data_IF_717788582321
#
_entry.id   IF_717788582321
#
_cell.length_a   1.000
_cell.length_b   1.000
_cell.length_c   1.000
_cell.angle_alpha   90.00
_cell.angle_beta   90.00
_cell.angle_gamma   90.00
#
_symmetry.space_group_name_H-M   'P 1'
#
loop_
_entity.id
_entity.type
_entity.pdbx_description
1 polymer ?
#
# COMPACT_ATOMS: atom_id res chain seq x y z
N UNK A 1 35.34 -29.61 55.56
CA UNK A 1 34.11 -28.82 54.91
C UNK A 1 34.51 -27.50 53.84
N UNK A 2 34.45 -28.00 53.02
CA UNK A 2 34.54 -26.92 51.58
C UNK A 2 33.46 -26.53 51.14
N UNK A 3 32.92 -25.68 51.09
CA UNK A 3 31.52 -25.01 50.45
C UNK A 3 31.56 -25.20 49.10
N UNK A 4 30.81 -25.60 48.56
CA UNK A 4 30.37 -25.52 47.31
C UNK A 4 29.92 -23.92 46.39
N UNK A 5 30.70 -23.29 45.53
CA UNK A 5 30.39 -22.79 44.49
C UNK A 5 29.08 -22.75 43.53
N UNK A 6 28.01 -21.59 43.04
CA UNK A 6 27.12 -21.69 43.25
C UNK A 6 27.09 -20.77 42.06
N UNK A 7 27.43 -21.25 40.20
CA UNK A 7 27.26 -20.57 39.58
C UNK A 7 25.79 -19.82 38.97
N UNK A 8 26.08 -18.15 39.22
CA UNK A 8 24.44 -17.99 39.05
C UNK A 8 24.98 -17.84 37.28
N UNK A 9 24.08 -18.57 36.79
CA UNK A 9 23.91 -18.41 35.17
C UNK A 9 22.58 -17.23 34.87
N UNK A 10 22.93 -15.86 34.49
CA UNK A 10 22.18 -14.66 34.24
C UNK A 10 22.29 -14.85 32.96
N UNK A 11 20.51 -15.80 32.76
CA UNK A 11 20.11 -15.93 31.14
C UNK A 11 19.40 -14.42 30.80
N UNK A 12 19.91 -13.41 29.93
CA UNK A 12 19.74 -12.15 29.53
C UNK A 12 18.93 -12.74 28.30
N UNK A 13 17.87 -12.91 28.65
CA UNK A 13 16.72 -13.08 27.42
C UNK A 13 16.76 -11.50 26.68
N UNK A 14 17.66 -11.51 26.14
CA UNK A 14 18.05 -10.70 25.04
C UNK A 14 16.51 -10.55 24.05
N UNK A 15 15.52 -9.29 24.38
CA UNK A 15 14.18 -9.01 23.79
C UNK A 15 14.87 -8.62 22.97
N UNK A 16 14.63 -8.80 21.46
CA UNK A 16 15.25 -8.26 20.06
C UNK A 16 13.77 -8.56 19.95
N UNK A 17 12.70 -7.33 20.73
CA UNK A 17 11.30 -6.79 20.32
C UNK A 17 11.92 -6.15 18.74
N UNK A 18 11.62 -6.64 17.55
CA UNK A 18 11.00 -6.24 16.32
C UNK A 18 10.16 -5.97 16.17
N UNK A 19 9.56 -4.98 16.44
CA UNK A 19 7.96 -4.35 16.65
C UNK A 19 7.73 -4.28 15.57
N UNK A 20 7.59 -5.01 14.55
CA UNK A 20 6.44 -5.46 13.55
C UNK A 20 5.26 -4.25 13.67
N UNK A 21 4.69 -3.70 13.27
CA UNK A 21 3.18 -3.42 13.27
C UNK A 21 2.53 -4.50 14.33
N UNK A 22 2.39 -4.23 15.41
CA UNK A 22 1.24 -4.48 16.62
C UNK A 22 0.27 -4.77 16.00
N UNK A 23 -0.27 -6.40 15.42
CA UNK A 23 -1.39 -6.98 15.38
C UNK A 23 -2.10 -6.80 16.85
N UNK A 24 -3.11 -6.75 16.89
CA UNK A 24 -3.99 -6.97 18.28
C UNK A 24 -3.00 -8.26 18.58
N UNK A 25 -3.69 -8.81 20.21
CA UNK A 25 -3.79 -10.46 20.41
C UNK A 25 -4.42 -11.40 19.62
N UNK A 26 -3.51 -12.52 19.42
CA UNK A 26 -4.77 -13.44 18.09
C UNK A 26 -4.79 -13.82 17.10
N UNK A 27 -4.05 -12.31 16.06
CA UNK A 27 -4.48 -11.76 15.17
C UNK A 27 -3.17 -12.39 14.19
N UNK A 28 -3.17 -12.75 13.01
CA UNK A 28 -1.92 -13.41 12.00
C UNK A 28 -2.42 -12.63 11.16
N UNK A 29 -1.07 -12.28 10.01
CA UNK A 29 -0.89 -11.50 9.50
C UNK A 29 -1.33 -12.29 7.65
N UNK A 30 -1.40 -13.63 8.13
CA UNK A 30 -1.82 -14.64 7.05
C UNK A 30 -3.46 -14.72 6.80
N UNK A 31 -4.25 -14.15 7.82
CA UNK A 31 -5.73 -13.59 7.84
C UNK A 31 -6.00 -12.11 6.46
N UNK A 32 -5.10 -11.62 6.33
CA UNK A 32 -4.91 -10.34 5.36
C UNK A 32 -4.46 -10.63 4.08
N UNK A 33 -3.60 -11.88 4.28
CA UNK A 33 -3.02 -12.06 3.30
C UNK A 33 -4.01 -12.90 2.48
N UNK A 34 -4.98 -13.95 3.24
CA UNK A 34 -5.81 -14.85 2.66
C UNK A 34 -6.90 -13.84 2.02
N UNK A 35 -7.12 -12.55 2.13
CA UNK A 35 -8.47 -11.97 1.92
C UNK A 35 -8.01 -11.42 0.51
N UNK A 36 -6.45 -11.42 -0.07
CA UNK A 36 -6.27 -10.89 -1.22
C UNK A 36 -6.40 -9.30 -1.40
N UNK A 37 -5.50 -9.14 -2.66
CA UNK A 37 -5.09 -8.02 -2.57
C UNK A 37 -5.28 -7.32 -4.62
N UNK A 38 -6.17 -7.82 -5.32
CA UNK A 38 -6.62 -7.81 -6.40
C UNK A 38 -6.97 -6.67 -6.61
N UNK A 39 -7.89 -5.90 -6.01
CA UNK A 39 -8.46 -5.06 -6.20
C UNK A 39 -7.55 -3.76 -6.68
N UNK A 40 -6.27 -3.88 -5.48
CA UNK A 40 -5.55 -2.54 -6.25
C UNK A 40 -5.01 -2.76 -7.81
N UNK A 41 -5.47 -1.60 -8.10
CA UNK A 41 -5.74 -1.09 -9.61
C UNK A 41 -3.49 -1.60 -9.90
N UNK A 42 -4.00 -2.70 -11.18
CA UNK A 42 -2.23 -2.54 -11.87
C UNK A 42 -1.45 -3.07 -10.88
N UNK A 43 -1.85 -3.78 -9.54
CA UNK A 43 -0.40 -4.47 -8.73
C UNK A 43 0.02 -5.65 -9.42
N UNK A 44 -1.11 -6.45 -9.37
CA UNK A 44 -1.18 -8.05 -9.68
C UNK A 44 -0.78 -8.09 -11.39
N UNK A 45 -1.53 -7.30 -11.95
CA UNK A 45 -1.55 -7.54 -13.51
C UNK A 45 -1.17 -6.33 -14.23
N UNK A 46 -0.92 -6.24 -15.00
CA UNK A 46 -1.22 -5.35 -15.99
C UNK A 46 -2.41 -4.98 -17.19
N UNK A 47 -3.43 -5.65 -16.13
CA UNK A 47 -5.06 -5.34 -16.81
C UNK A 47 -5.79 -5.61 -15.62
N UNK A 48 -7.00 -4.34 -15.90
CA UNK A 48 -8.05 -4.58 -15.21
C UNK A 48 -8.95 -4.94 -15.78
N UNK A 49 -10.15 -5.35 -15.37
CA UNK A 49 -11.18 -6.27 -15.92
C UNK A 49 -12.22 -5.47 -16.70
N UNK A 50 -12.48 -5.61 -18.33
CA UNK A 50 -12.76 -4.93 -19.04
C UNK A 50 -14.01 -4.84 -19.39
N UNK A 51 -14.85 -5.65 -19.43
CA UNK A 51 -16.53 -5.88 -19.78
C UNK A 51 -16.90 -7.22 -19.62
N UNK A 52 -18.23 -7.50 -19.28
CA UNK A 52 -19.15 -9.11 -19.74
C UNK A 52 -18.21 -9.62 -18.91
N UNK A 53 -18.08 -11.09 -19.26
CA UNK A 53 -17.73 -11.83 -17.84
C UNK A 53 -16.51 -11.63 -17.15
N UNK A 54 -15.78 -11.47 -17.78
CA UNK A 54 -14.13 -10.78 -17.13
C UNK A 54 -13.98 -9.48 -16.19
N UNK A 55 -15.40 -8.32 -16.42
CA UNK A 55 -15.80 -7.55 -15.31
C UNK A 55 -16.70 -7.98 -14.40
N UNK A 56 -17.63 -8.89 -14.50
CA UNK A 56 -18.40 -9.25 -13.24
C UNK A 56 -17.81 -10.17 -12.51
N UNK A 57 -16.51 -10.98 -12.97
CA UNK A 57 -15.75 -12.12 -12.44
C UNK A 57 -14.74 -11.04 -10.80
N UNK A 58 -14.31 -9.58 -11.91
CA UNK A 58 -13.67 -9.04 -11.05
C UNK A 58 -14.49 -8.49 -9.76
N UNK A 59 -15.81 -7.96 -10.28
CA UNK A 59 -16.22 -7.21 -9.03
C UNK A 59 -16.30 -7.78 -8.09
N UNK A 60 -16.73 -9.10 -9.02
CA UNK A 60 -16.97 -10.27 -7.56
C UNK A 60 -16.13 -10.45 -6.58
N UNK A 61 -15.05 -10.68 -6.96
CA UNK A 61 -13.79 -10.86 -6.43
C UNK A 61 -13.24 -9.44 -5.38
N UNK A 62 -13.21 -8.40 -6.14
CA UNK A 62 -13.07 -7.40 -5.20
C UNK A 62 -13.95 -7.06 -4.32
N UNK A 63 -15.26 -7.25 -4.49
CA UNK A 63 -16.20 -7.05 -3.54
C UNK A 63 -16.35 -8.15 -2.11
N UNK A 64 -15.46 -9.37 -2.97
CA UNK A 64 -15.06 -10.36 -1.47
C UNK A 64 -14.13 -9.78 -0.89
N UNK A 65 -12.61 -9.76 -1.21
CA UNK A 65 -11.52 -9.45 -0.96
C UNK A 65 -11.76 -7.66 -0.18
N UNK A 66 -12.42 -6.99 -0.32
CA UNK A 66 -12.60 -5.71 0.07
C UNK A 66 -12.72 -5.97 1.95
N UNK A 67 -14.23 -5.94 1.48
CA UNK A 67 -14.68 -6.79 3.24
C UNK A 67 -14.07 -7.34 4.00
N UNK A 68 -13.23 -8.00 3.59
CA UNK A 68 -12.29 -9.18 4.35
C UNK A 68 -10.62 -8.10 4.86
N UNK A 69 -10.59 -7.65 3.68
CA UNK A 69 -9.42 -6.47 4.64
C UNK A 69 -9.94 -5.71 5.34
N UNK A 70 -11.26 -4.90 5.19
CA UNK A 70 -11.65 -4.14 6.12
C UNK A 70 -11.97 -4.57 7.55
N UNK A 71 -12.69 -5.69 7.42
CA UNK A 71 -12.69 -6.50 9.05
C UNK A 71 -11.09 -6.72 9.44
N UNK A 72 -10.43 -7.09 8.94
CA UNK A 72 -8.87 -7.37 9.50
C UNK A 72 -8.43 -6.04 9.93
N UNK A 73 -8.53 -5.14 9.05
CA UNK A 73 -8.40 -3.89 9.81
C UNK A 73 -8.64 -3.03 10.96
N UNK A 74 -9.94 -3.21 11.14
CA UNK A 74 -10.70 -3.39 11.99
C UNK A 74 -10.43 -4.22 13.16
N UNK A 75 -10.59 -4.81 13.35
CA UNK A 75 -10.50 -6.25 14.54
C UNK A 75 -8.74 -6.18 14.60
N UNK A 76 -7.54 -6.36 13.87
CA UNK A 76 -6.41 -6.55 13.78
C UNK A 76 -5.62 -5.45 14.08
N UNK A 77 -5.84 -3.98 13.78
CA UNK A 77 -4.81 -2.65 13.50
C UNK A 77 -5.55 -1.89 14.51
N UNK A 78 -4.64 -1.32 15.07
CA UNK A 78 -4.71 0.30 16.30
C UNK A 78 -4.02 1.50 15.99
N UNK A 79 -4.86 2.62 16.10
CA UNK A 79 -4.67 3.58 16.38
C UNK A 79 -4.32 4.06 14.69
N UNK A 80 -3.15 5.44 14.91
CA UNK A 80 -3.04 5.81 13.02
C UNK A 80 -2.60 4.89 12.11
N UNK A 81 -2.57 3.97 12.27
CA UNK A 81 -1.85 2.83 11.07
C UNK A 81 -2.94 2.55 10.75
N UNK A 82 -4.47 2.12 11.71
CA UNK A 82 -5.65 1.61 11.58
C UNK A 82 -6.93 2.43 10.83
N UNK A 83 -6.63 4.15 11.14
CA UNK A 83 -7.25 4.86 10.73
C UNK A 83 -7.09 5.30 9.29
N UNK A 84 -5.48 5.41 8.46
CA UNK A 84 -5.44 5.73 7.61
C UNK A 84 -5.71 4.38 6.74
N UNK A 85 -5.12 2.90 7.18
CA UNK A 85 -5.42 2.00 6.12
C UNK A 85 -7.32 2.13 5.97
N UNK A 86 -7.83 2.12 7.21
CA UNK A 86 -9.15 2.42 6.73
C UNK A 86 -9.93 3.32 5.99
N UNK A 87 -9.41 4.39 5.94
CA UNK A 87 -9.53 5.55 4.84
C UNK A 87 -9.46 5.42 3.71
N UNK A 88 -7.74 4.48 3.30
CA UNK A 88 -7.96 4.08 2.06
C UNK A 88 -8.30 3.05 1.59
N UNK A 89 -8.70 2.19 2.29
CA UNK A 89 -9.47 0.64 1.62
C UNK A 89 -10.90 1.01 1.80
N UNK A 90 -11.59 1.93 2.01
CA UNK A 90 -12.51 2.55 2.19
C UNK A 90 -13.32 3.07 0.91
N UNK A 91 -12.04 4.13 0.65
CA UNK A 91 -12.33 4.79 -0.86
C UNK A 91 -12.20 4.21 -1.83
N UNK A 92 -11.28 3.25 -1.86
CA UNK A 92 -11.68 1.69 -2.75
C UNK A 92 -12.78 0.94 -2.64
N UNK A 93 -13.64 1.07 -1.65
CA UNK A 93 -14.32 0.14 -1.50
C UNK A 93 -15.86 1.21 -2.40
N UNK A 94 -15.53 2.48 -2.17
CA UNK A 94 -17.06 3.12 -2.42
C UNK A 94 -16.48 3.08 -4.15
N UNK A 95 -15.66 3.89 -4.35
CA UNK A 95 -14.95 3.22 -5.84
C UNK A 95 -15.60 2.10 -6.72
N UNK A 96 -15.04 0.92 -6.23
CA UNK A 96 -15.17 -0.59 -6.64
C UNK A 96 -16.69 -0.67 -7.02
N UNK A 97 -17.29 -0.33 -5.81
CA UNK A 97 -19.13 -0.44 -5.90
C UNK A 97 -19.90 0.28 -6.76
N UNK A 98 -19.20 1.72 -6.95
CA UNK A 98 -19.43 2.65 -8.31
C UNK A 98 -19.49 2.21 -9.31
N UNK A 99 -18.07 1.72 -9.73
CA UNK A 99 -18.05 0.92 -10.80
C UNK A 99 -18.64 -0.25 -11.45
N UNK A 100 -18.58 -1.27 -10.56
CA UNK A 100 -19.42 -2.07 -10.18
C UNK A 100 -21.08 -2.57 -10.47
N UNK A 101 -21.82 -1.12 -10.63
CA UNK A 101 -22.78 -0.87 -10.31
C UNK A 101 -23.39 -0.45 -12.11
N UNK A 102 -23.28 -1.38 -12.87
CA UNK A 102 -23.72 -1.43 -13.94
C UNK A 102 -25.06 -0.69 -14.15
N UNK A 103 -24.58 0.55 -15.35
CA UNK A 103 -25.45 1.69 -15.46
C UNK A 103 -25.30 3.06 -14.72
N UNK A 104 -24.25 2.97 -13.55
CA UNK A 104 -23.98 4.42 -13.01
C UNK A 104 -23.35 5.09 -13.83
N UNK A 105 -22.79 6.51 -13.47
CA UNK A 105 -21.91 7.25 -14.24
C UNK A 105 -20.40 6.60 -13.95
N UNK A 106 -20.06 6.37 -12.84
CA UNK A 106 -19.07 5.75 -12.88
C UNK A 106 -18.69 4.43 -13.51
N UNK A 107 -19.36 3.51 -13.21
CA UNK A 107 -19.32 1.99 -14.69
C UNK A 107 -19.40 2.73 -16.09
N UNK A 108 -19.66 3.85 -16.42
CA UNK A 108 -19.84 3.97 -18.00
C UNK A 108 -18.85 5.08 -17.96
N UNK A 109 -18.21 5.56 -17.43
CA UNK A 109 -17.02 6.50 -17.14
C UNK A 109 -15.66 5.22 -17.03
N UNK A 110 -15.81 4.27 -16.28
CA UNK A 110 -14.79 3.40 -16.38
C UNK A 110 -14.61 2.77 -17.82
N UNK A 111 -16.06 2.28 -18.40
CA UNK A 111 -15.68 1.77 -19.23
C UNK A 111 -15.76 2.07 -20.55
N UNK A 112 -15.52 3.82 -20.27
CA UNK A 112 -15.39 4.63 -21.56
C UNK A 112 -13.32 4.63 -21.82
N UNK A 113 -13.02 4.02 -20.60
CA UNK A 113 -11.77 4.48 -20.11
C UNK A 113 -10.47 3.15 -20.47
N UNK A 114 -11.45 2.44 -19.47
CA UNK A 114 -10.46 1.23 -18.99
C UNK A 114 -10.11 0.39 -20.30
N UNK A 115 -9.83 0.44 -21.55
CA UNK A 115 -9.75 0.13 -22.90
C UNK A 115 -8.18 0.39 -23.20
N UNK A 116 -8.15 1.84 -22.90
CA UNK A 116 -6.93 2.66 -23.37
C UNK A 116 -6.35 2.58 -22.28
N UNK A 117 -6.56 2.28 -21.18
CA UNK A 117 -5.81 2.34 -19.75
C UNK A 117 -4.98 0.94 -19.67
N UNK A 118 -5.76 -0.26 -20.26
CA UNK A 118 -4.87 -1.38 -20.87
C UNK A 118 -3.95 -1.18 -21.62
N UNK A 119 -4.29 -0.60 -22.48
CA UNK A 119 -3.51 -0.69 -23.38
C UNK A 119 -1.72 -0.19 -23.53
N UNK A 120 -2.06 0.86 -21.84
CA UNK A 120 -0.65 1.82 -21.68
C UNK A 120 -0.33 0.60 -20.42
N UNK A 121 -1.37 -0.71 -19.74
CA UNK A 121 -1.32 -1.32 -18.25
C UNK A 121 0.58 -1.80 -18.24
N UNK A 122 0.97 -1.90 -19.02
CA UNK A 122 2.43 -2.57 -18.65
C UNK A 122 3.00 -1.26 -17.57
N UNK A 123 2.81 -0.60 -18.47
CA UNK A 123 3.69 0.35 -17.77
C UNK A 123 3.43 1.34 -16.26
N UNK A 124 1.78 1.09 -16.50
CA UNK A 124 1.05 1.40 -14.90
C UNK A 124 1.38 0.16 -14.11
N UNK A 125 1.61 -0.91 -14.65
CA UNK A 125 1.93 -2.33 -13.19
C UNK A 125 3.02 -2.01 -13.26
N UNK A 126 4.41 -1.66 -13.73
CA UNK A 126 5.92 -0.85 -13.61
C UNK A 126 5.72 -0.06 -12.65
N UNK A 127 4.82 1.15 -12.89
CA UNK A 127 5.14 2.16 -11.91
C UNK A 127 3.86 1.49 -10.02
N UNK A 128 3.30 0.95 -10.33
CA UNK A 128 2.89 0.73 -8.96
C UNK A 128 3.97 -0.54 -7.92
N UNK A 129 4.29 -1.26 -8.94
CA UNK A 129 5.53 -2.04 -8.75
C UNK A 129 6.41 -1.46 -8.49
N UNK A 130 7.10 -0.75 -8.98
CA UNK A 130 8.21 0.55 -8.29
C UNK A 130 7.78 0.87 -7.40
N UNK A 131 6.97 1.70 -6.97
CA UNK A 131 6.56 1.95 -5.42
C UNK A 131 6.62 1.23 -4.86
N UNK A 132 5.48 0.33 -4.75
CA UNK A 132 5.69 -1.12 -3.70
C UNK A 132 7.32 -1.38 -3.44
N UNK A 133 7.82 -1.51 -4.13
CA UNK A 133 9.43 -1.85 -4.05
C UNK A 133 10.49 -0.96 -3.31
N UNK A 134 9.99 0.49 -3.24
CA UNK A 134 10.57 1.60 -2.38
C UNK A 134 9.83 1.39 -0.85
N UNK A 135 8.82 1.16 -0.81
CA UNK A 135 8.14 1.34 0.63
C UNK A 135 8.75 -0.11 0.69
N UNK A 136 8.49 -1.42 0.47
CA UNK A 136 9.32 -2.59 0.99
C UNK A 136 10.52 -2.63 1.45
N UNK A 137 11.75 -1.65 0.93
CA UNK A 137 12.50 -1.48 1.18
C UNK A 137 13.03 -0.86 2.34
N UNK A 138 12.37 0.81 2.31
CA UNK A 138 11.83 1.41 3.45
C UNK A 138 11.60 0.90 4.68
N UNK A 139 10.63 0.01 4.88
CA UNK A 139 9.92 -0.96 5.78
C UNK A 139 10.95 -2.09 6.08
N UNK A 140 11.06 -2.73 5.89
CA UNK A 140 12.21 -3.68 5.64
C UNK A 140 13.85 -3.16 6.44
N UNK A 141 14.34 -2.48 5.55
CA UNK A 141 15.91 -2.32 5.85
C UNK A 141 16.26 -0.73 6.12
N UNK A 142 15.20 0.37 6.12
CA UNK A 142 14.99 1.72 5.94
C UNK A 142 15.18 1.77 7.18
N UNK A 143 16.35 3.23 7.77
CA UNK A 143 15.63 3.74 8.88
C UNK A 143 14.63 4.27 9.11
N UNK A 144 14.09 4.04 10.60
CA UNK A 144 12.34 3.80 11.01
C UNK A 144 11.99 5.61 10.85
N UNK A 145 12.78 6.43 10.82
CA UNK A 145 12.73 7.60 10.60
C UNK A 145 12.70 8.27 9.36
N UNK A 146 12.99 7.94 8.70
CA UNK A 146 12.81 7.84 7.51
C UNK A 146 11.79 7.26 5.90
N UNK A 147 10.97 6.40 7.02
CA UNK A 147 10.19 5.29 6.13
C UNK A 147 8.81 6.41 5.72
N UNK A 148 8.41 7.08 6.43
CA UNK A 148 7.27 7.95 6.00
C UNK A 148 7.90 9.20 5.00
N UNK A 149 9.03 9.83 5.39
CA UNK A 149 9.79 10.55 4.37
C UNK A 149 9.87 9.40 2.96
N UNK A 150 10.73 8.32 3.05
CA UNK A 150 10.68 7.75 1.83
C UNK A 150 9.57 7.55 0.62
N UNK A 151 8.49 6.99 1.58
CA UNK A 151 6.92 6.84 0.98
C UNK A 151 6.69 8.01 0.59
N UNK A 152 6.06 9.43 1.56
CA UNK A 152 5.99 10.19 0.39
C UNK A 152 6.76 10.41 -1.34
N UNK A 153 7.93 10.26 -1.45
CA UNK A 153 8.82 11.13 -2.29
C UNK A 153 8.94 9.98 -3.26
N UNK A 154 8.70 8.73 -2.93
CA UNK A 154 7.91 7.77 -3.68
C UNK A 154 6.55 7.56 -4.26
N UNK A 155 5.83 8.04 -3.14
CA UNK A 155 4.19 8.63 -3.85
C UNK A 155 4.35 9.39 -5.04
N UNK A 156 5.13 10.28 -4.57
CA UNK A 156 5.15 11.25 -6.03
C UNK A 156 5.97 10.85 -7.32
N UNK A 157 7.14 9.91 -6.98
CA UNK A 157 7.41 9.07 -8.06
C UNK A 157 6.19 8.61 -9.16
N UNK A 158 5.65 7.62 -7.90
CA UNK A 158 4.68 6.61 -8.61
C UNK A 158 3.36 7.81 -9.55
N UNK A 159 3.02 8.57 -8.55
CA UNK A 159 1.77 9.30 -9.32
C UNK A 159 2.35 9.70 -10.74
N UNK A 160 3.49 10.71 -10.58
CA UNK A 160 4.43 10.79 -11.53
C UNK A 160 4.45 9.96 -13.17
N UNK A 161 4.88 8.87 -12.48
CA UNK A 161 4.91 7.68 -13.33
C UNK A 161 4.13 7.07 -14.26
N UNK A 162 2.79 7.38 -13.63
CA UNK A 162 1.19 6.94 -13.55
C UNK A 162 0.59 7.99 -14.70
N UNK A 163 0.93 9.57 -13.92
CA UNK A 163 0.72 10.41 -15.38
C UNK A 163 1.22 10.29 -16.58
N UNK A 164 2.17 10.05 -16.75
CA UNK A 164 3.49 9.65 -18.10
C UNK A 164 2.74 8.71 -18.50
N UNK A 165 2.56 7.79 -17.69
CA UNK A 165 2.13 6.32 -18.55
C UNK A 165 1.01 6.63 -19.41
N UNK A 166 -0.25 7.53 -18.77
CA UNK A 166 -1.46 7.57 -19.31
C UNK A 166 -1.60 8.84 -19.93
N UNK A 167 -0.58 9.56 -20.43
CA UNK A 167 -0.50 10.37 -21.39
C UNK A 167 -0.93 10.05 -22.98
N UNK A 168 -0.94 9.14 -23.72
CA UNK A 168 -1.50 8.72 -24.59
C UNK A 168 -3.24 8.54 -24.35
N UNK A 169 -3.85 8.49 -23.20
CA UNK A 169 -5.38 7.95 -22.76
C UNK A 169 -5.51 9.68 -22.33
N UNK A 170 -5.14 10.29 -22.44
CA UNK A 170 -5.23 12.20 -22.01
C UNK A 170 -6.72 12.32 -22.61
N UNK A 171 -6.98 12.02 -23.86
CA UNK A 171 -8.17 12.44 -24.54
C UNK A 171 -9.75 12.23 -23.97
N UNK A 172 -9.41 10.74 -23.57
CA UNK A 172 -10.59 9.98 -23.09
C UNK A 172 -10.49 10.20 -21.24
N UNK A 173 -10.02 10.78 -20.53
CA UNK A 173 -9.84 11.26 -19.61
C UNK A 173 -9.47 10.39 -18.31
N UNK A 174 -8.31 9.14 -18.91
CA UNK A 174 -8.15 8.28 -18.14
C UNK A 174 -7.06 8.88 -17.02
N UNK A 175 -6.24 10.09 -17.36
CA UNK A 175 -5.57 10.99 -16.10
C UNK A 175 -5.87 11.26 -15.20
N UNK A 176 -7.07 12.08 -15.33
CA UNK A 176 -7.98 12.52 -14.52
C UNK A 176 -8.84 11.27 -13.75
N UNK A 177 -8.79 10.28 -14.02
CA UNK A 177 -9.34 9.30 -13.27
C UNK A 177 -9.13 8.67 -12.56
N UNK A 178 -7.75 8.42 -12.88
CA UNK A 178 -6.89 7.71 -12.15
C UNK A 178 -6.13 8.92 -10.84
N UNK A 179 -5.83 10.16 -11.10
CA UNK A 179 -5.67 10.88 -10.52
C UNK A 179 -6.56 11.20 -8.77
N UNK A 180 -8.29 11.56 -9.21
CA UNK A 180 -9.30 11.57 -8.36
C UNK A 180 -9.38 9.92 -7.75
N UNK A 181 -8.85 9.20 -8.00
CA UNK A 181 -8.84 7.80 -7.46
C UNK A 181 -7.90 7.84 -6.36
N UNK A 182 -6.93 8.05 -6.78
CA UNK A 182 -5.65 8.17 -5.90
C UNK A 182 -5.56 9.43 -4.82
N UNK A 183 -6.43 10.37 -5.34
CA UNK A 183 -6.53 11.92 -3.74
C UNK A 183 -7.70 11.29 -3.23
N UNK A 184 -8.77 10.82 -3.52
CA UNK A 184 -9.74 10.03 -2.33
C UNK A 184 -9.12 9.26 -1.45
N UNK A 185 -8.16 8.57 -2.27
CA UNK A 185 -7.85 7.45 -1.25
C UNK A 185 -6.43 8.05 -0.34
N UNK A 186 -5.66 8.91 -0.57
CA UNK A 186 -4.41 9.38 0.10
C UNK A 186 -4.23 10.92 0.19
N UNK A 187 -5.23 11.54 -0.29
CA UNK A 187 -5.09 13.14 -0.67
C UNK A 187 -4.33 13.72 1.08
N UNK A 188 -5.85 13.58 1.42
CA UNK A 188 -5.74 14.22 3.04
C UNK A 188 -4.57 13.49 4.20
N UNK A 189 -4.44 12.51 3.81
CA UNK A 189 -3.57 11.67 4.61
C UNK A 189 -1.81 12.00 4.16
N UNK A 190 -1.81 12.37 2.79
CA UNK A 190 -0.20 12.60 2.09
C UNK A 190 -0.08 14.31 2.89
N UNK A 191 -1.24 15.20 2.68
CA UNK A 191 -1.17 16.33 2.91
C UNK A 191 -0.82 16.37 4.60
N UNK A 192 -1.26 15.73 5.56
CA UNK A 192 -0.91 15.98 6.92
C UNK A 192 0.58 15.04 7.08
N UNK A 193 1.33 14.17 6.81
CA UNK A 193 2.05 13.25 6.90
C UNK A 193 3.29 13.62 5.93
N UNK A 194 3.06 14.43 4.96
CA UNK A 194 4.48 14.48 4.05
C UNK A 194 5.50 15.47 3.86
N UNK A 195 4.79 16.98 4.77
CA UNK A 195 5.19 18.08 5.13
C UNK A 195 5.97 18.76 4.03
N UNK A 196 7.47 18.41 4.24
CA UNK A 196 8.05 19.24 3.16
C UNK A 196 8.53 17.89 2.02
N UNK A 197 8.65 16.65 2.07
CA UNK A 197 8.85 15.61 1.70
C UNK A 197 7.42 15.49 0.58
N UNK A 198 8.10 16.71 -0.36
CA UNK A 198 6.71 17.06 -1.48
C UNK A 198 7.65 16.70 -2.91
N UNK A 199 7.08 16.26 -3.81
CA UNK A 199 7.61 16.13 -5.37
C UNK A 199 8.26 17.75 -5.71
N UNK A 200 9.73 17.18 -6.01
CA UNK A 200 11.09 17.71 -6.50
C UNK A 200 11.66 18.32 -5.44
N UNK A 201 11.18 18.59 -3.91
CA UNK A 201 11.81 19.11 -2.68
C UNK A 201 13.26 18.71 -2.28
N UNK A 202 14.09 19.49 -1.80
CA UNK A 202 15.31 19.28 -1.67
C UNK A 202 15.31 18.43 -0.29
N UNK A 203 14.52 17.85 0.17
CA UNK A 203 14.01 16.95 1.48
C UNK A 203 14.05 15.66 0.61
N UNK A 204 13.73 15.54 -0.39
CA UNK A 204 13.14 13.84 -1.34
C UNK A 204 14.48 14.13 -1.59
N UNK A 205 15.35 14.65 -2.53
CA UNK A 205 16.43 14.31 -3.05
C UNK A 205 17.77 14.19 -2.02
N UNK A 206 18.02 14.89 -0.78
CA UNK A 206 19.00 14.71 0.52
C UNK A 206 18.42 13.18 1.46
N UNK A 207 17.60 12.59 0.93
CA UNK A 207 16.99 11.42 1.25
C UNK A 207 17.81 10.00 1.46
N UNK A 208 18.50 9.00 1.91
CA UNK A 208 18.95 8.67 1.71
C UNK A 208 18.38 7.03 0.84
N UNK A 209 19.00 6.84 -0.15
CA UNK A 209 17.44 5.13 -0.91
C UNK A 209 17.58 4.22 0.24
N UNK A 210 16.68 3.64 0.48
CA UNK A 210 16.42 2.78 1.27
C UNK A 210 17.31 1.32 0.74
N UNK A 211 18.39 0.56 1.52
CA UNK A 211 19.11 -0.78 0.65
C UNK A 211 18.01 -1.79 0.06
N UNK A 212 18.75 -1.87 -1.17
CA UNK A 212 17.99 -3.18 -1.75
C UNK A 212 18.10 -3.94 -1.07
N UNK A 213 17.13 -4.78 -0.86
CA UNK A 213 16.65 -6.42 -0.18
C UNK A 213 17.41 -7.35 -1.01
N UNK A 214 18.25 -8.13 0.01
CA UNK A 214 18.90 -9.13 -0.18
C UNK A 214 18.06 -10.63 -0.52
N UNK A 215 18.74 -11.67 -0.45
CA UNK A 215 17.95 -12.84 -0.80
C UNK A 215 17.28 -13.35 0.62
N UNK A 216 17.80 -13.02 1.63
CA UNK A 216 17.18 -13.59 2.88
C UNK A 216 16.63 -12.50 4.08
N UNK A 217 16.19 -11.15 3.17
CA UNK A 217 15.33 -10.37 3.43
C UNK A 217 13.55 -10.45 3.32
N UNK A 218 13.10 -10.24 4.37
CA UNK A 218 11.71 -10.43 4.60
C UNK A 218 10.95 -9.64 3.33
N UNK A 219 10.36 -10.34 2.44
CA UNK A 219 9.04 -9.74 1.67
C UNK A 219 7.97 -9.73 2.14
N UNK A 220 7.33 -9.05 1.55
CA UNK A 220 5.48 -8.17 2.08
C UNK A 220 4.91 -8.42 0.54
N UNK A 221 4.80 -9.50 -0.10
CA UNK A 221 3.59 -9.53 -1.19
C UNK A 221 2.60 -8.89 -1.07
N UNK A 222 1.52 -8.44 0.08
CA UNK A 222 0.17 -7.95 -0.06
C UNK A 222 0.88 -6.48 0.14
N UNK A 223 0.03 -5.87 -0.57
CA UNK A 223 0.06 -4.16 -0.60
C UNK A 223 -0.39 -3.95 0.22
N UNK A 224 -1.59 -4.11 0.93
CA UNK A 224 -2.22 -3.50 2.02
C UNK A 224 -0.99 -3.81 3.45
N UNK A 225 -0.73 -4.69 3.77
CA UNK A 225 0.72 -5.63 4.41
C UNK A 225 1.33 -4.58 4.79
N UNK A 226 1.71 -4.29 3.33
CA UNK A 226 2.95 -3.16 3.11
C UNK A 226 2.46 -1.71 3.75
N UNK A 227 1.47 -0.91 3.23
CA UNK A 227 0.74 0.00 3.52
C UNK A 227 0.58 0.54 5.09
N UNK A 228 0.51 -1.12 5.84
CA UNK A 228 0.09 -1.25 7.32
C UNK A 228 1.54 -1.14 7.76
N UNK A 229 2.40 -1.79 7.36
CA UNK A 229 3.80 -1.43 7.78
C UNK A 229 4.19 -0.24 7.59
N UNK A 230 4.31 0.80 6.58
CA UNK A 230 4.38 1.82 6.64
C UNK A 230 4.09 2.94 7.26
N UNK A 231 2.62 2.91 7.57
CA UNK A 231 1.56 3.57 8.16
C UNK A 231 1.80 3.67 10.11
N UNK A 232 2.46 2.30 10.60
CA UNK A 232 3.55 1.73 11.62
C UNK A 232 4.36 2.65 11.71
N UNK A 233 5.03 3.05 11.03
CA UNK A 233 5.77 4.20 11.66
C UNK A 233 5.73 5.79 11.86
N UNK A 234 3.87 6.20 11.62
CA UNK A 234 3.57 7.05 11.87
C UNK A 234 3.62 7.46 13.10
N UNK A 235 3.90 8.67 13.96
CA UNK A 235 3.85 8.85 15.01
C UNK A 235 4.57 8.33 16.41
N UNK A 236 5.41 6.97 16.00
CA UNK A 236 6.66 6.55 16.93
C UNK A 236 7.65 7.70 16.90
N UNK A 237 8.22 8.08 18.09
CA UNK A 237 9.10 8.85 18.71
C UNK A 237 10.39 8.27 18.76
N UNK A 238 11.52 8.24 17.83
CA UNK A 238 13.05 7.55 18.18
C UNK A 238 13.00 7.39 20.11
#
# INVERSE_FOLDING_TARGET
MASGGRILILVVASVLGACQAQLKEGCKIETLRACGDDFVPYYKSPHLHESGQEFDEGCAKDKTQIPCTLKFIKECTQGLSQAAALVSVKALEENIEAICTIGSEAYKNYQGLIKCMNSVGDKLHKCVKSFHDVLERAVVKGARKDVIPSTCCAYHVASDCISNALTPCESVGAKAFMAGVVEQMFGETLNLVCGQHKKGSNACKALPQPPRLGPNDRRIPNFVELTLGTSSSIGRRN
#
